data_IF_622761196006
#
_entry.id   IF_622761196006
#
_cell.length_a   1.000
_cell.length_b   1.000
_cell.length_c   1.000
_cell.angle_alpha   90.00
_cell.angle_beta   90.00
_cell.angle_gamma   90.00
#
_symmetry.space_group_name_H-M   'P 1'
#
loop_
_entity.id
_entity.type
_entity.pdbx_description
1 polymer ?
#
# COMPACT_ATOMS: atom_id res chain seq x y z
N UNK A 1 -2.79 4.68 -52.69
CA UNK A 1 -3.31 5.76 -52.03
C UNK A 1 -4.26 5.55 -50.61
N UNK A 2 -3.25 4.94 -49.84
CA UNK A 2 -3.07 5.14 -48.31
C UNK A 2 -3.56 6.29 -47.40
N UNK A 3 -4.73 6.74 -46.73
CA UNK A 3 -4.88 7.10 -46.01
C UNK A 3 -4.51 6.81 -44.57
N UNK A 4 -3.48 7.48 -44.15
CA UNK A 4 -3.25 7.11 -42.62
C UNK A 4 -4.13 8.14 -41.66
N UNK A 5 -4.74 6.52 -41.09
CA UNK A 5 -5.51 7.61 -39.98
C UNK A 5 -4.70 7.67 -38.66
N UNK A 6 -4.42 9.08 -38.44
CA UNK A 6 -3.82 9.38 -37.09
C UNK A 6 -4.43 9.30 -36.27
N UNK A 7 -4.82 8.51 -35.27
CA UNK A 7 -5.11 8.31 -33.88
C UNK A 7 -4.41 8.78 -32.74
N UNK A 8 -4.32 10.37 -32.28
CA UNK A 8 -3.78 10.42 -31.14
C UNK A 8 -3.88 10.27 -29.92
N UNK A 9 -3.54 9.26 -29.49
CA UNK A 9 -3.26 8.53 -28.54
C UNK A 9 -3.34 9.85 -27.22
N UNK A 10 -3.66 10.58 -26.55
CA UNK A 10 -3.42 11.42 -25.74
C UNK A 10 -3.15 10.32 -24.23
N UNK A 11 -1.69 9.89 -23.89
CA UNK A 11 -1.55 8.90 -22.65
C UNK A 11 -1.61 10.32 -21.79
N UNK A 12 -2.76 10.43 -20.50
CA UNK A 12 -2.83 11.48 -19.66
C UNK A 12 -2.24 10.34 -18.49
N UNK A 13 -0.99 10.65 -18.36
CA UNK A 13 -0.53 10.09 -17.01
C UNK A 13 -0.67 10.88 -16.03
N UNK A 14 -1.77 10.36 -14.93
CA UNK A 14 -1.84 10.64 -13.88
C UNK A 14 -0.89 10.44 -12.50
N UNK A 15 0.12 10.96 -12.99
CA UNK A 15 0.89 11.30 -11.26
C UNK A 15 0.46 11.63 -10.20
N UNK A 16 -0.01 11.11 -9.80
CA UNK A 16 -0.78 11.53 -8.35
C UNK A 16 0.45 11.46 -6.97
N UNK A 17 1.46 11.92 -6.78
CA UNK A 17 2.52 12.05 -5.42
C UNK A 17 1.51 11.53 -4.58
N UNK A 18 1.37 10.71 -4.01
CA UNK A 18 0.88 10.13 -2.70
C UNK A 18 1.20 11.19 -1.28
N UNK A 19 1.34 12.45 -1.57
CA UNK A 19 1.84 13.51 -0.29
C UNK A 19 0.59 14.39 0.31
N UNK A 20 -0.20 13.74 0.92
CA UNK A 20 -1.83 14.03 1.33
C UNK A 20 -2.33 12.56 2.23
N UNK A 21 -2.89 13.54 3.49
CA UNK A 21 -4.00 12.63 4.18
C UNK A 21 -4.23 11.20 3.17
N UNK A 22 -3.68 9.78 4.44
CA UNK A 22 -4.19 8.81 3.35
C UNK A 22 -5.81 8.47 3.90
N UNK A 23 -6.25 8.52 2.74
CA UNK A 23 -7.70 8.69 2.50
C UNK A 23 -7.65 7.23 2.37
N UNK A 24 -8.84 7.00 3.63
CA UNK A 24 -9.46 5.55 4.30
C UNK A 24 -9.57 4.85 2.50
N UNK A 25 -8.38 3.42 2.58
CA UNK A 25 -8.64 2.47 1.66
C UNK A 25 -9.58 2.17 0.98
N UNK A 26 -11.23 2.06 2.03
CA UNK A 26 -12.37 2.10 1.78
C UNK A 26 -13.08 3.28 0.69
N UNK A 27 -12.74 4.40 0.94
CA UNK A 27 -13.23 5.98 -0.21
C UNK A 27 -12.80 5.24 -1.55
N UNK A 28 -11.42 4.69 -1.89
CA UNK A 28 -11.13 4.52 -3.19
C UNK A 28 -11.77 2.90 -3.65
N UNK A 29 -12.01 2.38 -3.17
CA UNK A 29 -13.29 1.00 -2.96
C UNK A 29 -14.58 0.79 -2.99
N UNK A 30 -15.01 2.17 -2.86
CA UNK A 30 -16.47 2.49 -2.92
C UNK A 30 -17.15 3.58 -4.28
N UNK A 31 -15.98 4.23 -4.86
CA UNK A 31 -16.13 5.02 -5.47
C UNK A 31 -15.36 4.59 -6.75
N UNK A 32 -14.36 3.20 -7.15
CA UNK A 32 -14.23 2.54 -8.35
C UNK A 32 -15.33 2.29 -9.18
N UNK A 33 -14.36 2.62 -10.14
CA UNK A 33 -15.75 2.83 -11.79
C UNK A 33 -14.42 2.25 -12.80
N UNK A 34 -15.10 1.84 -14.11
CA UNK A 34 -14.39 0.75 -15.57
C UNK A 34 -13.82 -0.01 -14.51
N UNK A 35 -12.07 -0.07 -14.87
CA UNK A 35 -11.31 -1.19 -14.76
C UNK A 35 -10.57 -0.76 -13.22
N UNK A 36 -11.08 0.31 -12.32
CA UNK A 36 -10.89 0.50 -11.42
C UNK A 36 -11.25 -0.57 -10.28
N UNK A 37 -12.69 -0.93 -10.98
CA UNK A 37 -13.51 -1.70 -10.07
C UNK A 37 -13.34 -3.29 -10.45
N UNK A 38 -12.31 -3.22 -10.91
CA UNK A 38 -11.43 -4.69 -11.52
C UNK A 38 -10.61 -4.69 -9.83
N UNK A 39 -9.82 -4.06 -9.87
CA UNK A 39 -8.88 -4.01 -8.28
C UNK A 39 -9.47 -3.55 -6.92
N UNK A 40 -10.48 -2.87 -6.96
CA UNK A 40 -11.26 -2.74 -5.84
C UNK A 40 -12.46 -3.55 -5.08
N UNK A 41 -13.46 -2.64 -6.57
CA UNK A 41 -15.01 -3.69 -5.59
C UNK A 41 -16.14 -4.22 -6.65
N UNK A 42 -15.85 -5.14 -7.33
CA UNK A 42 -16.29 -5.57 -8.71
C UNK A 42 -17.96 -5.47 -8.48
N UNK A 43 -18.40 -5.29 -7.89
CA UNK A 43 -20.04 -4.67 -7.69
C UNK A 43 -20.08 -3.20 -8.35
N UNK A 44 -18.91 -2.95 -7.97
CA UNK A 44 -18.86 -1.32 -8.76
C UNK A 44 -19.56 -1.09 -10.27
N UNK A 45 -19.37 -2.61 -10.98
CA UNK A 45 -19.51 -2.21 -12.59
C UNK A 45 -21.01 -2.27 -13.06
N UNK A 46 -21.82 -2.23 -12.07
CA UNK A 46 -23.44 -2.64 -11.58
C UNK A 46 -23.92 -1.24 -11.26
N UNK A 47 -22.97 -0.41 -10.75
CA UNK A 47 -23.45 0.80 -9.88
C UNK A 47 -23.82 1.73 -11.34
N UNK A 48 -24.32 3.07 -10.55
CA UNK A 48 -24.64 4.10 -11.75
C UNK A 48 -23.35 4.82 -11.76
N UNK A 49 -22.85 5.55 -13.13
CA UNK A 49 -22.13 6.41 -13.45
C UNK A 49 -20.57 4.94 -13.61
N UNK A 50 -20.73 4.00 -14.31
CA UNK A 50 -20.12 3.11 -14.57
C UNK A 50 -19.61 3.19 -16.12
N UNK A 51 -19.00 3.55 -16.63
CA UNK A 51 -18.76 3.59 -18.11
C UNK A 51 -19.04 2.35 -18.95
N UNK A 52 -20.00 2.34 -19.71
CA UNK A 52 -20.08 1.57 -20.74
C UNK A 52 -18.95 0.54 -21.20
N UNK A 53 -17.56 1.43 -21.76
CA UNK A 53 -16.55 0.88 -22.15
C UNK A 53 -15.28 1.37 -21.47
N UNK A 54 -14.44 0.96 -20.51
CA UNK A 54 -13.26 1.38 -19.74
C UNK A 54 -12.27 0.62 -20.64
N UNK A 55 -10.89 1.22 -20.97
CA UNK A 55 -10.02 0.91 -21.41
C UNK A 55 -8.57 1.38 -20.67
N UNK A 56 -7.91 0.80 -19.66
CA UNK A 56 -6.75 1.20 -19.00
C UNK A 56 -5.48 0.31 -19.77
N UNK A 57 -4.54 1.08 -20.39
CA UNK A 57 -3.42 0.80 -20.82
C UNK A 57 -2.07 0.92 -20.35
N UNK A 58 -2.24 1.29 -19.21
CA UNK A 58 -1.32 1.53 -18.57
C UNK A 58 -1.53 2.17 -17.39
N UNK A 59 -1.80 1.83 -15.68
CA UNK A 59 -1.81 2.19 -14.43
C UNK A 59 -0.53 2.14 -13.91
N UNK A 60 0.21 2.93 -13.10
CA UNK A 60 1.00 2.59 -12.34
C UNK A 60 0.82 3.01 -10.40
N UNK A 61 0.87 2.43 -9.65
CA UNK A 61 0.43 3.10 -8.16
C UNK A 61 1.98 2.83 -7.16
N UNK A 62 2.91 3.59 -6.92
CA UNK A 62 3.77 3.63 -5.74
C UNK A 62 3.24 3.63 -4.31
N UNK A 63 3.68 3.39 -3.80
CA UNK A 63 3.66 4.30 -2.25
C UNK A 63 4.39 3.69 -1.64
N UNK A 64 5.13 4.52 -0.53
CA UNK A 64 6.08 4.12 0.64
C UNK A 64 5.56 4.57 2.01
N UNK A 65 5.72 3.97 2.69
CA UNK A 65 5.43 3.84 4.00
C UNK A 65 5.98 3.66 5.27
N UNK A 66 5.73 4.83 5.95
CA UNK A 66 6.94 4.50 7.62
C UNK A 66 6.09 4.23 8.86
N UNK A 67 6.40 3.42 10.04
CA UNK A 67 5.95 3.99 11.20
C UNK A 67 6.10 4.82 12.39
N UNK A 68 7.15 5.48 11.78
CA UNK A 68 7.80 6.43 13.08
C UNK A 68 7.49 7.61 12.40
N UNK A 69 7.52 8.39 11.17
CA UNK A 69 7.14 9.30 10.49
C UNK A 69 6.27 10.24 10.41
N UNK A 70 5.11 10.75 11.92
CA UNK A 70 4.66 11.55 11.60
C UNK A 70 4.60 13.10 12.06
N UNK A 71 3.76 13.92 11.08
CA UNK A 71 3.30 15.21 11.43
C UNK A 71 3.31 16.00 12.66
N UNK A 72 2.68 14.93 13.61
CA UNK A 72 2.59 14.90 15.16
C UNK A 72 3.69 14.68 15.84
N UNK A 73 3.99 13.84 15.77
CA UNK A 73 6.08 13.73 16.28
C UNK A 73 6.64 15.29 16.12
N UNK A 74 6.62 15.20 15.13
CA UNK A 74 7.21 16.43 14.50
C UNK A 74 6.74 17.73 15.55
N UNK A 75 5.92 18.32 15.49
CA UNK A 75 4.96 19.43 16.00
C UNK A 75 5.66 19.29 17.23
N UNK A 76 5.43 17.79 17.96
CA UNK A 76 5.38 17.75 19.20
C UNK A 76 6.95 17.68 19.61
N UNK A 77 8.03 17.03 19.12
CA UNK A 77 9.07 17.49 19.47
C UNK A 77 10.14 17.80 19.20
N UNK A 78 9.99 19.01 18.14
CA UNK A 78 10.27 20.09 17.20
C UNK A 78 10.82 21.37 17.72
N UNK A 79 12.30 21.10 18.36
CA UNK A 79 12.72 22.51 18.88
C UNK A 79 12.70 22.07 20.51
N UNK A 80 12.27 21.26 21.21
CA UNK A 80 12.11 20.46 22.55
C UNK A 80 13.34 19.65 22.95
N UNK A 81 13.69 20.28 24.39
CA UNK A 81 14.47 19.52 24.83
C UNK A 81 14.12 18.03 25.47
N UNK A 82 14.41 16.55 24.54
CA UNK A 82 14.10 15.72 25.62
C UNK A 82 14.25 14.92 26.63
N UNK A 83 13.38 15.18 27.32
CA UNK A 83 13.42 14.11 29.18
C UNK A 83 13.37 12.66 28.80
N UNK A 84 13.45 12.08 29.59
CA UNK A 84 14.06 10.97 29.36
C UNK A 84 12.38 10.27 29.54
N UNK A 85 11.62 10.52 29.70
CA UNK A 85 9.91 10.13 29.24
C UNK A 85 9.88 10.61 27.69
N UNK A 86 9.98 11.38 27.59
CA UNK A 86 10.07 11.90 25.89
C UNK A 86 10.35 11.32 25.27
N UNK A 87 12.02 10.29 25.65
CA UNK A 87 12.56 9.39 24.80
C UNK A 87 12.15 8.08 24.90
N UNK A 88 11.78 7.89 26.16
CA UNK A 88 10.44 6.33 25.93
C UNK A 88 9.51 6.47 25.25
N UNK A 89 8.74 7.42 25.34
CA UNK A 89 7.56 7.32 24.53
C UNK A 89 7.76 7.10 22.87
N UNK A 90 9.09 7.80 22.74
CA UNK A 90 10.10 7.84 20.99
C UNK A 90 10.05 6.40 20.66
N UNK A 91 11.03 5.40 22.00
CA UNK A 91 11.36 4.63 21.87
C UNK A 91 9.89 3.50 21.61
N UNK A 92 8.92 3.60 22.20
CA UNK A 92 8.18 2.75 22.63
C UNK A 92 7.07 2.94 21.13
N UNK A 93 7.67 3.79 20.44
CA UNK A 93 6.47 3.97 18.93
C UNK A 93 7.47 3.09 17.82
N UNK A 94 8.53 2.84 18.18
CA UNK A 94 9.49 1.48 17.70
C UNK A 94 9.81 0.34 18.18
N UNK A 95 8.67 0.15 19.05
CA UNK A 95 8.83 -1.05 19.83
C UNK A 95 9.41 -1.93 18.72
N UNK A 96 8.52 -2.46 17.62
CA UNK A 96 8.36 -3.43 16.85
C UNK A 96 9.39 -2.97 15.70
N UNK A 97 10.47 -2.29 15.96
CA UNK A 97 11.69 -1.34 14.81
C UNK A 97 11.10 -0.60 14.26
N UNK A 98 12.00 0.37 13.38
CA UNK A 98 11.68 0.70 12.17
C UNK A 98 11.42 0.40 11.11
N UNK A 99 9.99 0.34 10.33
CA UNK A 99 9.67 -0.14 9.50
C UNK A 99 9.31 0.46 8.54
N UNK A 100 9.56 0.76 7.25
CA UNK A 100 9.69 0.95 5.74
C UNK A 100 9.00 -0.16 5.44
N UNK A 101 8.03 1.03 4.29
CA UNK A 101 7.41 -0.36 3.29
C UNK A 101 7.07 0.36 1.82
N UNK A 102 7.41 -0.30 1.29
CA UNK A 102 7.48 0.49 0.00
C UNK A 102 6.59 -0.88 -0.62
N UNK A 103 5.58 -0.34 -1.82
CA UNK A 103 4.88 -0.60 -2.76
C UNK A 103 4.29 -0.33 -3.79
N UNK A 104 5.06 -0.97 -5.14
CA UNK A 104 4.61 -0.56 -6.35
C UNK A 104 3.52 -2.02 -6.81
N UNK A 105 2.43 -1.48 -7.20
CA UNK A 105 1.22 -1.78 -7.98
C UNK A 105 1.71 -1.60 -9.71
N UNK A 106 1.79 -2.14 -10.52
CA UNK A 106 1.73 -2.31 -12.23
C UNK A 106 0.93 -2.98 -12.78
N UNK A 107 -0.30 -2.34 -13.16
CA UNK A 107 -1.00 -3.65 -14.29
C UNK A 107 -0.23 -3.80 -15.45
N UNK A 108 0.79 -5.00 -15.74
CA UNK A 108 1.40 -5.01 -16.94
C UNK A 108 1.41 -6.72 -16.73
N UNK A 109 1.17 -7.07 -18.48
CA UNK A 109 0.99 -6.03 -19.59
C UNK A 109 -0.43 -5.98 -20.12
N UNK A 110 -1.15 -4.41 -19.83
CA UNK A 110 -1.40 -3.86 -20.82
C UNK A 110 -3.15 -3.92 -21.53
N UNK A 111 -3.68 -4.93 -20.77
CA UNK A 111 -5.37 -4.41 -21.19
C UNK A 111 -6.04 -4.59 -19.95
N UNK A 112 -6.43 -4.04 -19.17
CA UNK A 112 -8.01 -3.76 -18.56
C UNK A 112 -8.80 -3.51 -18.92
N UNK A 113 -9.56 -4.07 -19.37
CA UNK A 113 -10.88 -3.66 -20.09
C UNK A 113 -12.19 -4.12 -19.16
N UNK A 114 -12.70 -3.19 -19.38
CA UNK A 114 -14.62 -3.61 -18.95
C UNK A 114 -15.44 -3.40 -19.37
N UNK A 115 -16.64 -3.60 -19.88
CA UNK A 115 -17.98 -3.96 -21.05
C UNK A 115 -19.19 -4.22 -20.50
N UNK A 116 -19.68 -3.12 -20.04
CA UNK A 116 -20.77 -3.10 -19.29
C UNK A 116 -20.43 -3.35 -18.06
N UNK A 117 -21.62 -4.78 -17.53
CA UNK A 117 -21.15 -5.22 -16.10
C UNK A 117 -19.60 -6.26 -16.15
N UNK A 118 -19.17 -6.66 -16.97
CA UNK A 118 -18.14 -7.48 -17.11
C UNK A 118 -16.98 -6.41 -16.89
N UNK A 119 -15.94 -6.98 -16.56
CA UNK A 119 -14.16 -6.40 -16.98
C UNK A 119 -13.61 -7.81 -16.95
N UNK A 120 -12.43 -7.17 -17.43
CA UNK A 120 -11.22 -8.69 -17.23
C UNK A 120 -9.66 -7.72 -17.38
N UNK A 121 -8.83 -8.18 -16.75
CA UNK A 121 -7.59 -7.45 -16.54
C UNK A 121 -6.47 -8.08 -15.91
N UNK A 122 -5.24 -7.87 -16.40
CA UNK A 122 -4.09 -8.20 -16.19
C UNK A 122 -3.92 -7.51 -14.91
N UNK A 123 -2.73 -7.85 -13.71
CA UNK A 123 -2.41 -7.05 -12.43
C UNK A 123 -0.79 -7.77 -12.29
N UNK A 124 0.08 -6.72 -11.25
CA UNK A 124 1.06 -7.50 -10.77
C UNK A 124 1.24 -6.32 -9.54
N UNK A 125 1.70 -6.92 -8.66
CA UNK A 125 1.89 -6.42 -7.01
C UNK A 125 3.36 -6.54 -6.75
N UNK A 126 4.21 -5.51 -6.26
CA UNK A 126 5.37 -5.97 -5.87
C UNK A 126 5.58 -5.12 -4.82
N UNK A 127 6.03 -5.41 -3.76
CA UNK A 127 6.25 -5.16 -2.35
C UNK A 127 7.26 -5.27 -1.76
N UNK A 128 8.54 -4.65 -1.21
CA UNK A 128 9.24 -4.81 -0.17
C UNK A 128 9.34 -3.95 1.17
N UNK A 129 9.25 -4.72 2.24
CA UNK A 129 9.25 -4.46 3.54
C UNK A 129 10.69 -4.28 4.61
N UNK A 130 11.09 -2.91 4.71
CA UNK A 130 12.19 -3.88 5.74
C UNK A 130 11.83 -3.16 6.88
N UNK A 131 11.96 -3.85 8.28
CA UNK A 131 11.93 -3.43 9.60
C UNK A 131 13.67 -3.16 9.67
N UNK A 132 14.13 -1.84 10.58
CA UNK A 132 15.44 -1.46 10.81
C UNK A 132 15.28 -2.27 12.06
N UNK A 133 16.33 -2.64 13.16
CA UNK A 133 16.39 -2.06 15.05
C UNK A 133 15.77 -0.89 15.19
N UNK A 134 15.75 -0.83 16.56
CA UNK A 134 15.39 0.23 17.52
C UNK A 134 16.80 0.60 18.01
N UNK A 135 17.67 -0.06 17.79
CA UNK A 135 19.28 0.23 18.71
C UNK A 135 20.10 1.08 18.29
N UNK A 136 19.89 1.53 17.01
CA UNK A 136 20.67 2.61 16.54
C UNK A 136 19.43 3.88 16.85
N UNK A 137 18.55 4.04 17.06
CA UNK A 137 17.78 5.13 17.80
C UNK A 137 17.77 4.51 19.02
N UNK A 138 18.26 4.23 19.66
CA UNK A 138 17.93 3.92 21.04
C UNK A 138 19.68 4.67 21.56
N UNK A 139 20.82 4.21 20.91
CA UNK A 139 21.87 4.52 20.89
C UNK A 139 22.19 6.54 20.66
N UNK A 140 21.21 6.84 19.66
CA UNK A 140 20.98 8.61 19.62
C UNK A 140 20.13 9.12 20.39
N UNK A 141 19.19 8.05 21.38
CA UNK A 141 18.42 9.20 22.18
C UNK A 141 19.17 8.48 23.56
N UNK A 142 19.83 8.01 24.26
CA UNK A 142 20.52 7.64 25.28
C UNK A 142 22.31 7.99 25.45
N UNK A 143 22.10 7.72 24.37
CA UNK A 143 23.75 7.36 24.09
C UNK A 143 24.30 5.76 24.44
N UNK A 144 25.71 5.29 24.43
CA UNK A 144 25.87 4.03 24.40
C UNK A 144 26.87 3.75 25.50
N UNK A 145 26.40 3.12 26.82
CA UNK A 145 27.19 2.79 27.83
C UNK A 145 28.13 1.61 27.70
N UNK A 146 29.03 1.57 28.80
CA UNK A 146 29.87 0.10 29.00
C UNK A 146 28.99 -0.80 29.49
N UNK A 147 28.61 -1.98 29.13
CA UNK A 147 27.81 -3.06 29.50
C UNK A 147 26.63 -2.90 28.98
N UNK A 148 26.34 -1.65 28.04
CA UNK A 148 24.67 -2.29 27.10
C UNK A 148 24.92 -2.73 26.12
N UNK A 149 23.76 -3.71 25.63
CA UNK A 149 23.62 -4.87 24.46
C UNK A 149 22.85 -4.10 23.15
N UNK A 150 23.21 -4.33 22.41
CA UNK A 150 22.55 -3.94 20.80
C UNK A 150 21.83 -5.02 20.51
N UNK A 151 20.94 -4.81 20.77
CA UNK A 151 19.81 -6.30 19.86
C UNK A 151 19.67 -6.13 18.47
N UNK A 152 20.07 -6.63 17.78
CA UNK A 152 19.69 -6.26 15.87
C UNK A 152 18.61 -7.36 15.90
N UNK A 153 18.22 -8.66 16.07
CA UNK A 153 17.08 -9.61 15.78
C UNK A 153 15.72 -9.30 15.45
N UNK A 154 15.54 -7.67 15.52
CA UNK A 154 14.30 -6.93 15.66
C UNK A 154 14.14 -6.83 13.98
N UNK A 155 15.25 -6.59 13.50
CA UNK A 155 15.76 -6.19 11.75
C UNK A 155 14.92 -7.52 10.94
N UNK A 156 14.14 -6.96 10.36
CA UNK A 156 13.54 -8.27 8.75
C UNK A 156 13.12 -7.21 8.18
N UNK A 157 13.85 -8.08 6.56
CA UNK A 157 13.59 -8.20 4.93
C UNK A 157 12.44 -9.15 4.82
N UNK A 158 11.88 -8.33 3.63
CA UNK A 158 11.06 -9.51 2.31
C UNK A 158 10.88 -8.53 1.40
N UNK A 159 10.53 -9.17 0.58
CA UNK A 159 10.33 -8.93 -0.94
C UNK A 159 9.27 -9.64 -1.60
N UNK A 160 8.56 -9.31 -2.39
CA UNK A 160 7.51 -10.36 -3.30
C UNK A 160 7.31 -9.69 -4.86
N UNK A 161 7.30 -10.46 -5.17
CA UNK A 161 6.60 -9.89 -7.11
C UNK A 161 5.18 -11.19 -7.25
N UNK A 162 3.98 -10.83 -7.29
CA UNK A 162 3.02 -11.70 -7.88
C UNK A 162 2.39 -11.13 -9.41
N UNK A 163 2.04 -11.59 -9.69
CA UNK A 163 1.33 -11.07 -10.74
C UNK A 163 -0.31 -12.37 -11.34
N UNK A 164 -1.06 -11.21 -12.02
CA UNK A 164 -2.18 -12.78 -12.43
C UNK A 164 -3.18 -11.84 -13.32
N UNK A 165 -4.13 -12.74 -13.33
CA UNK A 165 -5.38 -12.16 -14.41
C UNK A 165 -6.78 -12.04 -13.29
N UNK A 166 -7.42 -11.07 -13.70
CA UNK A 166 -8.89 -10.80 -12.75
C UNK A 166 -10.21 -11.07 -14.12
N UNK A 167 -11.18 -11.50 -13.65
CA UNK A 167 -12.39 -12.02 -14.28
C UNK A 167 -13.49 -11.26 -13.43
N UNK A 168 -13.77 -10.59 -13.43
CA UNK A 168 -15.25 -10.06 -12.62
C UNK A 168 -16.49 -9.55 -13.35
N UNK A 169 -17.75 -10.08 -12.69
CA UNK A 169 -19.18 -9.78 -13.19
C UNK A 169 -19.74 -9.03 -12.01
N UNK A 170 -20.77 -8.18 -12.70
CA UNK A 170 -21.34 -7.72 -11.53
C UNK A 170 -23.19 -7.64 -12.02
N UNK A 171 -24.08 -8.11 -11.00
CA UNK A 171 -25.47 -8.34 -11.07
C UNK A 171 -26.33 -6.99 -10.86
N UNK A 172 -27.57 -6.41 -11.26
CA UNK A 172 -27.66 -5.67 -10.42
C UNK A 172 -28.96 -5.59 -10.48
N UNK A 173 -29.71 -5.93 -9.06
CA UNK A 173 -31.09 -6.27 -9.03
C UNK A 173 -32.24 -5.26 -8.73
N UNK A 174 -33.20 -5.61 -8.87
CA UNK A 174 -34.16 -4.46 -8.39
C UNK A 174 -34.61 -4.57 -7.15
N UNK A 175 -34.40 -3.62 -6.35
CA UNK A 175 -35.35 -3.71 -4.79
C UNK A 175 -36.97 -3.55 -5.04
N UNK A 176 -37.45 -4.96 -4.85
CA UNK A 176 -38.67 -5.40 -4.35
C UNK A 176 -39.23 -5.17 -3.08
N UNK A 177 -38.42 -5.34 -2.21
CA UNK A 177 -38.80 -4.81 -0.54
C UNK A 177 -39.54 -3.28 -0.47
N UNK A 178 -40.05 -2.85 0.01
CA UNK A 178 -40.85 -2.01 -0.18
C UNK A 178 -40.38 -1.08 0.93
N UNK A 179 -40.06 -1.55 2.22
CA UNK A 179 -39.06 -0.40 3.15
C UNK A 179 -38.38 0.15 2.40
N UNK A 180 -37.34 -0.55 1.94
CA UNK A 180 -35.84 0.11 1.34
C UNK A 180 -36.35 1.06 -0.43
N UNK A 181 -37.12 0.91 -1.33
CA UNK A 181 -37.56 1.24 -2.03
C UNK A 181 -38.25 3.00 -1.13
N UNK A 182 -39.27 2.74 0.05
CA UNK A 182 -39.23 3.77 0.50
C UNK A 182 -37.70 4.65 1.04
N UNK A 183 -36.92 4.40 1.29
CA UNK A 183 -36.08 5.18 1.76
C UNK A 183 -34.89 5.28 0.50
N UNK A 184 -35.60 5.48 -0.66
CA UNK A 184 -34.96 5.60 -1.90
C UNK A 184 -33.96 4.58 -3.00
N UNK A 185 -33.68 3.55 -2.24
CA UNK A 185 -33.10 2.15 -2.98
C UNK A 185 -34.33 1.75 -3.89
N UNK A 186 -34.10 1.93 -5.66
CA UNK A 186 -34.10 1.62 -6.49
C UNK A 186 -33.28 0.22 -7.15
N UNK A 187 -32.18 0.35 -6.61
CA UNK A 187 -31.22 -0.67 -7.36
C UNK A 187 -30.13 -1.51 -6.13
N UNK A 188 -29.76 -2.68 -6.43
CA UNK A 188 -28.29 -2.88 -5.73
C UNK A 188 -27.69 -3.86 -6.57
N UNK A 189 -26.12 -3.62 -6.63
CA UNK A 189 -25.50 -4.69 -7.37
C UNK A 189 -24.64 -5.40 -6.51
N UNK A 190 -24.44 -6.47 -6.84
CA UNK A 190 -23.49 -7.45 -6.42
C UNK A 190 -22.74 -8.17 -7.71
N UNK A 191 -21.38 -7.84 -7.09
CA UNK A 191 -19.87 -8.31 -7.96
C UNK A 191 -19.43 -9.89 -7.26
N UNK A 192 -19.02 -10.24 -8.41
CA UNK A 192 -17.69 -11.31 -8.49
C UNK A 192 -16.72 -10.98 -8.63
N UNK A 193 -14.99 -11.46 -8.18
CA UNK A 193 -13.94 -11.49 -9.19
C UNK A 193 -13.73 -12.72 -9.00
N UNK A 194 -12.62 -13.91 -9.93
CA UNK A 194 -12.12 -14.49 -9.94
C UNK A 194 -10.33 -13.94 -10.26
N UNK A 195 -9.65 -14.63 -9.49
CA UNK A 195 -8.01 -14.20 -10.03
C UNK A 195 -7.97 -15.43 -9.78
N UNK A 196 -7.03 -15.45 -10.95
CA UNK A 196 -5.56 -16.85 -10.80
C UNK A 196 -4.49 -15.49 -10.80
N UNK A 197 -3.39 -16.30 -10.07
CA UNK A 197 -2.62 -15.41 -9.45
C UNK A 197 -1.07 -16.44 -9.23
N UNK A 198 -0.01 -15.87 -9.92
CA UNK A 198 1.58 -16.43 -9.83
C UNK A 198 2.41 -15.84 -9.42
N UNK A 199 3.07 -16.42 -8.20
CA UNK A 199 4.31 -15.94 -7.77
C UNK A 199 5.64 -15.84 -8.49
N UNK A 200 6.08 -14.57 -8.55
CA UNK A 200 7.43 -14.56 -9.35
C UNK A 200 8.67 -14.98 -8.50
N UNK A 201 8.72 -13.95 -7.70
CA UNK A 201 9.88 -13.59 -6.99
C UNK A 201 9.55 -13.54 -5.17
N UNK A 202 9.83 -14.21 -4.27
CA UNK A 202 10.08 -14.30 -3.20
C UNK A 202 11.16 -14.13 -2.07
N UNK A 203 11.37 -13.24 -1.30
CA UNK A 203 12.73 -12.58 -0.94
C UNK A 203 12.39 -12.58 0.85
N UNK A 204 13.18 -13.02 1.32
CA UNK A 204 13.44 -12.77 3.04
C UNK A 204 14.57 -12.70 3.38
N UNK A 205 15.69 -11.93 3.98
CA UNK A 205 16.57 -11.85 4.43
C UNK A 205 16.64 -12.12 5.88
N UNK A 206 17.27 -13.13 6.18
CA UNK A 206 17.67 -14.12 7.51
C UNK A 206 18.26 -12.50 8.11
N UNK A 207 18.10 -12.30 8.97
CA UNK A 207 18.95 -11.64 10.40
C UNK A 207 19.72 -11.75 10.75
N UNK A 208 21.01 -10.99 11.00
CA UNK A 208 22.22 -11.04 11.70
C UNK A 208 21.68 -11.92 12.98
N UNK A 209 22.29 -12.86 13.45
CA UNK A 209 22.32 -13.22 14.47
C UNK A 209 23.77 -12.68 15.50
N UNK A 210 23.31 -11.70 14.96
CA UNK A 210 24.44 -10.70 16.21
C UNK A 210 24.10 -9.90 17.71
N UNK A 211 24.65 -9.69 18.49
CA UNK A 211 24.48 -8.65 19.78
C UNK A 211 25.78 -8.10 19.55
N UNK A 212 25.79 -6.55 19.43
CA UNK A 212 26.85 -5.84 19.92
C UNK A 212 27.20 -5.19 21.18
N UNK A 213 27.97 -6.18 22.25
CA UNK A 213 28.36 -5.39 23.35
C UNK A 213 29.48 -4.45 23.25
N UNK A 214 29.56 -3.48 24.40
CA UNK A 214 30.85 -2.33 24.72
C UNK A 214 31.34 -3.27 25.84
N UNK A 215 32.62 -4.07 25.35
CA UNK A 215 33.40 -4.15 26.65
C UNK A 215 33.64 -2.89 27.74
N UNK A 216 33.68 -3.75 28.90
CA UNK A 216 34.79 -2.71 29.82
C UNK A 216 36.53 -2.54 29.23
N UNK A 217 36.96 -0.95 29.48
CA UNK A 217 38.03 -1.32 28.81
C UNK A 217 38.71 -0.22 30.37
N UNK A 218 39.72 -1.23 31.15
CA UNK A 218 39.96 -0.79 32.42
C UNK A 218 41.34 0.12 32.09
N UNK A 219 41.57 1.33 31.68
CA UNK A 219 42.61 2.21 31.65
C UNK A 219 43.14 2.07 33.17
N UNK A 220 44.56 1.22 32.76
CA UNK A 220 45.68 1.34 33.81
C UNK A 220 46.38 2.30 33.86
N UNK A 221 46.49 3.18 34.71
CA UNK A 221 46.93 4.23 35.36
C UNK A 221 48.19 4.24 35.84
#
# INVERSE_FOLDING_TARGET
MQQLLMILVLAIMKLEPAWGTPKPLYAGFLQARGTDALAGNPANLGLPGNPFLSLSLLDFKVGTWNNALSMRLYNRYSGKYLNEADKEELLDQFRDGWRWTGRAYLPLPLFCFTIGKFGLGTFMDASASVTFSKAPLEVALRGFMPGDRLDFRDMEAQAYVISGVTAAYAHVWDVVYEPLRSWGFSEVSTGVALKYITGWAYARAEVPEGELGMGEYYAWG
#
